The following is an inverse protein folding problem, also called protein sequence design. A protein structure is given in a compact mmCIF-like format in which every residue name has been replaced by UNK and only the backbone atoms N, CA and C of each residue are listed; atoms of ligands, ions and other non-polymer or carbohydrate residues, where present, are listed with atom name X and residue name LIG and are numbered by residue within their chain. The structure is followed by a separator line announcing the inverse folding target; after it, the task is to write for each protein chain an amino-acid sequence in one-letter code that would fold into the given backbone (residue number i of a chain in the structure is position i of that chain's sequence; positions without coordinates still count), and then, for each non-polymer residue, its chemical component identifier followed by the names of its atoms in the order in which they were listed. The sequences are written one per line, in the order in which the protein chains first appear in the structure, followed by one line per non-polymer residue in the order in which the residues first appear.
data_IF_428992345648
#
_entry.id   IF_428992345648
#
_cell.length_a   1.000
_cell.length_b   1.000
_cell.length_c   1.000
_cell.angle_alpha   90.00
_cell.angle_beta   90.00
_cell.angle_gamma   90.00
#
_symmetry.space_group_name_H-M   'P 1'
#
loop_
_entity.id
_entity.type
_entity.pdbx_description
1 polymer ?
#
# COMPACT_ATOMS: atom_id res chain seq x y z
N UNK A 1 15.51 5.90 8.13
CA UNK A 1 15.62 6.65 7.16
C UNK A 1 15.12 7.86 6.82
N UNK A 2 13.76 8.21 7.41
CA UNK A 2 13.48 10.03 7.40
C UNK A 2 14.27 10.79 8.58
N UNK A 3 14.50 10.01 9.41
CA UNK A 3 15.30 10.70 10.36
C UNK A 3 16.56 11.32 10.03
N UNK A 4 17.60 10.47 9.44
CA UNK A 4 18.78 10.20 8.23
C UNK A 4 18.42 10.91 7.63
N UNK A 5 17.27 11.82 7.14
CA UNK A 5 17.55 12.19 5.75
C UNK A 5 17.87 13.77 5.82
N UNK A 6 18.04 13.88 4.72
CA UNK A 6 18.10 15.98 4.43
C UNK A 6 16.96 16.58 4.81
N UNK A 7 16.57 17.69 5.79
CA UNK A 7 15.28 18.31 5.84
C UNK A 7 14.59 18.57 4.15
N UNK A 8 15.12 18.77 2.99
CA UNK A 8 14.48 19.40 1.48
C UNK A 8 14.73 17.59 0.84
N UNK A 9 15.02 16.52 1.53
CA UNK A 9 15.13 15.32 0.41
C UNK A 9 14.24 13.96 1.77
N UNK A 10 13.23 15.05 2.60
CA UNK A 10 12.96 13.71 3.40
C UNK A 10 11.49 13.07 2.64
N UNK A 11 10.93 13.70 1.74
CA UNK A 11 10.12 12.83 0.81
C UNK A 11 10.75 11.58 0.11
N UNK A 12 11.65 11.97 -0.23
CA UNK A 12 11.88 11.09 -1.08
C UNK A 12 12.98 9.85 -0.83
N UNK A 13 13.65 10.09 0.27
CA UNK A 13 13.90 9.09 1.47
C UNK A 13 12.69 8.22 1.75
N UNK A 14 11.59 8.82 2.31
CA UNK A 14 10.59 8.04 2.73
C UNK A 14 9.86 7.32 1.60
N UNK A 15 10.00 7.71 0.47
CA UNK A 15 9.38 7.02 -0.59
C UNK A 15 10.20 5.47 -1.02
N UNK A 16 10.93 5.51 -0.41
CA UNK A 16 11.85 4.25 -0.69
C UNK A 16 11.18 2.86 -0.38
N UNK A 17 10.17 3.28 0.99
CA UNK A 17 9.62 2.47 2.12
C UNK A 17 8.34 1.94 0.55
N UNK A 18 7.99 2.72 -0.15
CA UNK A 18 6.45 2.25 -0.54
C UNK A 18 7.22 1.72 -2.23
N UNK A 19 8.53 2.62 -2.89
CA UNK A 19 9.17 1.74 -3.70
C UNK A 19 9.53 0.11 -3.67
N UNK A 20 10.25 0.01 -2.35
CA UNK A 20 10.51 -1.23 -2.28
C UNK A 20 9.13 -2.48 -2.18
N UNK A 21 8.01 -1.66 -1.85
CA UNK A 21 6.69 -2.38 -2.26
C UNK A 21 6.22 -2.88 -3.22
N UNK A 22 6.19 -1.58 -4.33
CA UNK A 22 6.28 -2.03 -5.81
C UNK A 22 6.99 -2.76 -6.25
N UNK A 23 8.43 -2.59 -5.82
CA UNK A 23 9.49 -3.84 -6.41
C UNK A 23 9.19 -4.88 -5.86
N UNK A 24 8.71 -5.22 -4.75
CA UNK A 24 8.16 -6.83 -4.34
C UNK A 24 7.39 -7.37 -5.02
N UNK A 25 5.94 -6.34 -5.19
CA UNK A 25 4.82 -6.68 -6.10
C UNK A 25 5.18 -7.12 -7.99
N UNK A 26 6.17 -6.60 -8.12
CA UNK A 26 6.52 -6.49 -9.37
C UNK A 26 7.34 -7.72 -9.53
N UNK A 27 8.50 -8.32 -8.46
CA UNK A 27 9.02 -9.50 -8.71
C UNK A 27 7.59 -10.63 -8.60
N UNK A 28 7.04 -10.06 -7.35
CA UNK A 28 5.55 -11.21 -7.32
C UNK A 28 5.17 -11.78 -8.98
N UNK A 29 4.58 -10.45 -9.53
CA UNK A 29 3.95 -10.67 -10.57
C UNK A 29 4.89 -11.33 -12.06
N UNK A 30 6.04 -11.62 -11.83
CA UNK A 30 6.89 -11.68 -12.89
C UNK A 30 6.75 -12.98 -12.62
N UNK A 31 7.27 -13.59 -11.60
CA UNK A 31 7.11 -14.91 -10.88
C UNK A 31 6.00 -16.00 -10.81
N UNK A 32 4.59 -15.08 -10.63
CA UNK A 32 3.15 -15.37 -11.09
C UNK A 32 3.20 -15.71 -12.57
N UNK A 33 3.40 -14.66 -13.28
CA UNK A 33 3.22 -15.04 -14.94
C UNK A 33 4.23 -15.83 -15.33
N UNK A 34 5.57 -16.75 -14.63
CA UNK A 34 6.64 -17.16 -15.20
C UNK A 34 5.86 -18.45 -14.72
N UNK A 35 5.60 -18.72 -13.85
CA UNK A 35 5.06 -20.09 -13.15
C UNK A 35 3.63 -20.44 -14.04
N UNK A 36 3.07 -19.56 -14.41
CA UNK A 36 1.57 -19.87 -15.02
C UNK A 36 1.70 -20.24 -16.82
N UNK A 37 2.90 -19.68 -17.02
CA UNK A 37 3.26 -19.90 -18.22
C UNK A 37 4.30 -21.57 -18.72
N UNK A 38 4.99 -21.38 -17.70
CA UNK A 38 6.19 -22.38 -17.63
C UNK A 38 5.55 -24.06 -17.16
N UNK A 39 4.76 -24.07 -15.69
CA UNK A 39 3.96 -24.94 -15.04
C UNK A 39 3.38 -25.64 -15.93
N UNK A 40 2.03 -25.55 -16.81
CA UNK A 40 1.30 -26.22 -17.52
C UNK A 40 2.57 -26.83 -18.63
N UNK A 41 3.13 -25.72 -19.30
CA UNK A 41 4.13 -26.29 -20.75
C UNK A 41 4.87 -27.94 -20.06
N UNK A 42 5.56 -27.34 -18.58
CA UNK A 42 6.69 -28.63 -18.24
C UNK A 42 6.12 -30.01 -17.72
N UNK A 43 4.49 -29.87 -17.53
CA UNK A 43 3.72 -31.19 -16.47
C UNK A 43 2.75 -31.36 -17.78
N UNK A 44 2.53 -30.87 -18.50
CA UNK A 44 1.61 -30.94 -19.43
C UNK A 44 -0.09 -30.84 -18.91
N UNK A 45 0.13 -30.41 -17.52
CA UNK A 45 -1.33 -30.49 -17.02
C UNK A 45 -1.45 -28.81 -16.36
N UNK A 46 -2.76 -28.10 -16.91
CA UNK A 46 -3.25 -26.88 -16.71
C UNK A 46 -3.65 -26.47 -15.70
N UNK A 47 -4.44 -27.81 -14.46
CA UNK A 47 -4.72 -27.85 -13.41
C UNK A 47 -3.31 -27.60 -12.06
N UNK A 48 -1.80 -27.87 -12.28
CA UNK A 48 -0.97 -28.31 -11.63
C UNK A 48 -0.98 -26.57 -11.11
N UNK A 49 -0.97 -25.41 -11.49
CA UNK A 49 -1.28 -24.17 -10.77
C UNK A 49 -1.72 -24.16 -9.57
N UNK A 50 -3.06 -24.94 -9.98
CA UNK A 50 -4.38 -24.75 -8.81
C UNK A 50 -4.10 -25.71 -7.26
N UNK A 51 -3.12 -27.03 -8.43
CA UNK A 51 -2.82 -28.29 -6.99
C UNK A 51 -1.52 -27.77 -6.60
N UNK A 52 -0.40 -27.76 -6.55
CA UNK A 52 0.36 -27.51 -6.23
C UNK A 52 1.77 -26.50 -6.14
N UNK A 53 1.69 -26.17 -7.60
CA UNK A 53 2.43 -24.58 -8.31
C UNK A 53 2.35 -23.25 -7.73
N UNK A 54 1.44 -23.01 -6.61
CA UNK A 54 1.57 -21.74 -5.63
C UNK A 54 2.31 -22.02 -5.04
N UNK A 55 2.75 -23.32 -4.58
CA UNK A 55 3.57 -23.34 -3.27
C UNK A 55 5.03 -22.85 -4.15
N UNK A 56 5.05 -22.51 -5.06
CA UNK A 56 6.67 -22.28 -5.66
C UNK A 56 7.19 -21.09 -5.16
N UNK A 57 6.30 -20.08 -5.42
CA UNK A 57 6.88 -18.43 -4.79
C UNK A 57 7.12 -18.44 -3.34
N UNK A 58 6.21 -19.44 -2.15
CA UNK A 58 6.77 -19.14 -0.97
C UNK A 58 8.54 -20.45 -0.72
N UNK A 59 8.32 -20.83 -1.47
CA UNK A 59 10.05 -21.65 -1.44
C UNK A 59 11.01 -20.33 -1.87
N UNK A 60 11.06 -19.51 -2.83
CA UNK A 60 11.48 -19.03 -3.33
C UNK A 60 11.26 -17.56 -1.96
N UNK A 61 11.06 -17.31 -1.43
CA UNK A 61 10.59 -16.72 -0.58
C UNK A 61 11.51 -16.84 1.01
N UNK A 62 11.22 -18.08 1.12
CA UNK A 62 12.06 -18.79 2.28
C UNK A 62 13.68 -18.36 2.16
N UNK A 63 14.12 -18.54 0.85
CA UNK A 63 15.46 -18.05 0.25
C UNK A 63 16.01 -16.46 0.94
N UNK A 64 14.87 -16.01 0.91
CA UNK A 64 15.42 -14.25 1.76
C UNK A 64 15.83 -14.36 2.96
N UNK A 65 15.50 -15.52 3.80
CA UNK A 65 15.39 -15.87 5.08
C UNK A 65 16.93 -15.76 6.02
N UNK A 66 17.81 -16.33 4.62
CA UNK A 66 19.13 -16.41 4.74
C UNK A 66 19.87 -15.30 5.00
N UNK A 67 19.36 -14.32 3.44
CA UNK A 67 20.19 -12.84 3.05
C UNK A 67 19.71 -11.90 4.28
N UNK A 68 18.70 -12.31 4.71
CA UNK A 68 17.93 -11.07 6.27
C UNK A 68 18.35 -11.13 7.58
N UNK A 69 18.42 -12.69 7.66
CA UNK A 69 19.65 -12.97 9.19
C UNK A 69 21.09 -12.23 8.91
N UNK A 70 21.75 -12.57 7.71
CA UNK A 70 22.95 -11.94 7.56
C UNK A 70 22.91 -10.22 7.75
N UNK A 71 22.08 -9.89 6.90
CA UNK A 71 22.05 -8.14 6.90
C UNK A 71 21.89 -8.27 8.54
N UNK A 72 20.79 -8.54 8.98
CA UNK A 72 20.29 -8.26 10.55
C UNK A 72 21.82 -8.35 11.34
N UNK A 73 22.13 -9.06 11.37
CA UNK A 73 23.94 -9.81 12.05
C UNK A 73 25.31 -8.61 11.66
N UNK A 74 25.06 -8.55 10.51
CA UNK A 74 26.26 -7.70 9.62
C UNK A 74 25.78 -5.49 10.72
N UNK A 75 24.32 -5.35 10.13
CA UNK A 75 24.25 -4.32 10.97
C UNK A 75 24.33 -4.14 12.52
N UNK A 76 23.84 -5.20 13.24
CA UNK A 76 24.38 -5.18 14.45
C UNK A 76 25.63 -4.44 15.63
N UNK A 77 26.53 -5.07 14.21
CA UNK A 77 27.88 -4.70 14.72
C UNK A 77 28.14 -3.37 14.20
N UNK A 78 27.52 -2.39 13.45
CA UNK A 78 28.05 -1.05 13.11
C UNK A 78 27.06 -0.34 14.12
N UNK A 79 26.13 -0.41 14.89
CA UNK A 79 25.59 0.17 15.53
C UNK A 79 26.33 0.53 17.22
N UNK A 80 26.39 1.80 17.35
CA UNK A 80 27.80 2.36 18.23
C UNK A 80 26.83 2.10 19.73
N UNK A 81 27.43 1.41 20.82
CA UNK A 81 26.58 1.06 21.68
C UNK A 81 26.31 2.80 22.57
N UNK A 82 26.07 4.09 22.31
CA UNK A 82 25.56 4.39 23.30
C UNK A 82 23.44 4.79 22.88
N UNK A 83 23.33 4.17 22.27
CA UNK A 83 22.12 3.69 21.67
C UNK A 83 21.33 2.92 22.38
N UNK A 84 22.17 1.68 23.30
CA UNK A 84 21.70 0.09 23.88
C UNK A 84 21.19 0.76 24.88
N UNK A 85 22.04 2.35 25.45
CA UNK A 85 21.21 2.32 26.97
C UNK A 85 20.31 3.62 27.45
N UNK A 86 19.92 4.44 26.18
CA UNK A 86 18.63 4.17 26.67
C UNK A 86 17.35 4.03 27.34
N UNK A 87 17.08 3.79 28.13
CA UNK A 87 16.25 2.87 29.25
C UNK A 87 15.33 3.30 28.39
N UNK A 88 14.25 1.88 28.46
CA UNK A 88 13.36 2.19 27.59
C UNK A 88 12.24 2.13 28.29
N UNK A 89 11.48 3.63 27.68
CA UNK A 89 10.85 4.11 28.80
C UNK A 89 9.64 3.52 29.04
N UNK A 90 9.48 3.22 30.52
CA UNK A 90 8.41 2.55 31.24
C UNK A 90 7.41 2.27 30.21
N UNK A 91 6.61 1.41 29.90
CA UNK A 91 5.60 0.73 29.09
C UNK A 91 4.49 1.48 29.96
N UNK A 92 4.13 1.67 30.43
CA UNK A 92 3.32 3.01 31.63
C UNK A 92 3.25 4.05 30.66
N UNK A 93 4.67 4.80 30.86
CA UNK A 93 4.99 6.01 30.47
C UNK A 93 4.93 6.52 28.67
N UNK A 94 4.46 5.06 27.79
CA UNK A 94 4.81 5.68 26.17
C UNK A 94 2.92 5.20 26.39
N UNK A 95 2.72 4.87 26.80
CA UNK A 95 0.80 3.99 26.65
C UNK A 95 0.20 5.74 27.28
N UNK A 96 0.41 5.90 28.08
CA UNK A 96 0.01 7.53 28.65
C UNK A 96 0.27 8.68 27.49
N UNK A 97 1.18 8.35 26.81
CA UNK A 97 1.13 9.49 25.88
C UNK A 97 0.68 9.36 25.08
N UNK A 98 0.28 7.96 24.79
CA UNK A 98 -0.39 7.64 23.34
C UNK A 98 -1.99 8.20 23.52
N UNK A 99 -2.55 7.92 24.58
CA UNK A 99 -3.59 8.59 24.92
C UNK A 99 -3.96 9.79 25.24
N UNK A 100 -2.86 10.66 25.33
CA UNK A 100 -2.82 12.16 25.50
C UNK A 100 -2.90 12.24 23.74
N UNK A 101 -2.33 11.61 23.54
CA UNK A 101 -2.23 12.19 21.69
C UNK A 101 -3.61 11.34 21.00
N UNK A 102 -4.66 10.49 21.53
CA UNK A 102 -5.74 9.82 21.00
C UNK A 102 -6.55 10.97 19.43
N UNK A 103 -6.72 11.86 19.54
CA UNK A 103 -7.20 12.40 18.47
C UNK A 103 -6.11 12.30 17.07
N UNK A 104 -4.75 13.00 17.17
CA UNK A 104 -4.09 12.71 16.40
C UNK A 104 -3.65 11.47 16.16
N UNK A 105 -3.93 9.89 16.61
CA UNK A 105 -3.86 8.51 16.28
C UNK A 105 -4.62 8.23 15.45
N UNK A 106 -6.31 8.59 16.08
CA UNK A 106 -7.35 8.51 15.37
C UNK A 106 -7.20 9.04 14.18
N UNK A 107 -6.85 10.46 13.58
CA UNK A 107 -6.87 11.04 12.28
C UNK A 107 -5.76 10.07 11.79
N UNK A 108 -4.51 10.23 12.31
CA UNK A 108 -3.96 9.10 11.53
C UNK A 108 -4.32 7.72 10.70
N UNK A 109 -5.35 6.75 11.72
CA UNK A 109 -5.94 5.63 11.26
C UNK A 109 -6.72 6.09 10.12
N UNK A 110 -7.46 7.15 9.86
CA UNK A 110 -8.91 7.30 9.15
C UNK A 110 -8.09 7.69 7.70
N UNK A 111 -6.68 9.07 8.12
CA UNK A 111 -5.85 8.66 6.85
C UNK A 111 -5.31 7.44 6.71
N UNK A 112 -4.75 6.45 7.50
CA UNK A 112 -4.72 5.31 6.64
C UNK A 112 -5.67 4.47 5.78
N UNK A 113 -6.74 4.63 6.41
CA UNK A 113 -7.63 3.42 5.81
C UNK A 113 -8.16 3.68 4.30
N UNK A 114 -7.99 4.87 3.98
CA UNK A 114 -8.50 5.45 2.48
C UNK A 114 -7.07 4.87 1.88
N UNK A 115 -5.82 5.07 2.47
CA UNK A 115 -4.75 4.94 1.32
C UNK A 115 -5.06 3.17 1.28
N UNK A 116 -5.06 2.60 2.57
CA UNK A 116 -4.64 1.11 2.44
C UNK A 116 -5.82 0.33 1.15
N UNK A 117 -7.22 1.45 1.62
CA UNK A 117 -8.40 0.80 0.68
C UNK A 117 -7.90 0.77 -0.54
N UNK A 118 -7.54 1.87 -1.18
CA UNK A 118 -7.07 2.27 -2.05
C UNK A 118 -5.76 1.27 -3.17
N UNK A 119 -5.02 1.39 -1.92
CA UNK A 119 -3.89 0.38 -2.48
C UNK A 119 -4.51 -0.99 -2.47
N UNK A 120 -5.35 -1.49 -1.55
CA UNK A 120 -5.38 -2.99 -1.76
C UNK A 120 -6.44 -3.84 -3.55
N UNK A 121 -7.24 -2.55 -3.42
CA UNK A 121 -8.57 -2.54 -4.18
C UNK A 121 -7.59 -2.60 -5.78
N UNK A 122 -6.36 -1.61 -5.88
CA UNK A 122 -5.77 -1.12 -7.29
C UNK A 122 -4.57 -2.03 -7.41
N UNK A 123 -4.31 -2.36 -6.56
CA UNK A 123 -3.15 -3.58 -6.53
C UNK A 123 -3.61 -4.80 -7.02
N UNK A 124 -4.61 -5.29 -6.20
CA UNK A 124 -4.47 -6.79 -5.97
C UNK A 124 -6.04 -6.97 -5.95
N UNK A 125 -7.03 -6.16 -6.17
CA UNK A 125 -8.18 -6.92 -6.22
C UNK A 125 -8.74 -6.71 -7.38
N UNK A 126 -8.72 -5.76 -8.61
CA UNK A 126 -8.89 -5.56 -9.77
C UNK A 126 -8.54 -6.60 -10.77
N UNK A 127 -7.48 -7.59 -10.72
CA UNK A 127 -7.03 -8.81 -11.48
C UNK A 127 -7.87 -9.27 -10.84
N UNK A 128 -7.81 -9.63 -9.59
CA UNK A 128 -8.59 -11.25 -8.96
C UNK A 128 -10.61 -10.99 -9.17
N UNK A 129 -10.49 -9.61 -9.72
CA UNK A 129 -11.98 -9.29 -9.54
C UNK A 129 -12.15 -9.86 -11.41
N UNK A 130 -11.18 -9.40 -11.73
CA UNK A 130 -11.78 -9.44 -13.14
C UNK A 130 -11.70 -11.19 -14.02
N UNK A 131 -10.51 -11.58 -13.44
CA UNK A 131 -10.72 -13.63 -13.25
C UNK A 131 -11.77 -13.95 -12.96
N UNK A 132 -12.16 -13.51 -11.46
CA UNK A 132 -13.74 -14.25 -11.03
C UNK A 132 -15.07 -13.95 -11.70
N UNK A 133 -14.94 -12.89 -11.72
CA UNK A 133 -16.44 -12.17 -12.39
C UNK A 133 -16.91 -11.99 -13.73
N UNK A 134 -15.83 -11.41 -14.87
CA UNK A 134 -15.46 -11.59 -15.83
C UNK A 134 -15.16 -12.53 -16.73
N UNK A 135 -14.82 -13.59 -16.26
CA UNK A 135 -14.13 -14.63 -17.12
C UNK A 135 -12.75 -14.81 -17.11
N UNK A 136 -12.17 -13.51 -17.39
CA UNK A 136 -10.39 -13.41 -17.74
C UNK A 136 -9.38 -14.40 -17.49
N UNK A 137 -8.99 -14.61 -18.18
CA UNK A 137 -7.80 -15.65 -17.76
C UNK A 137 -6.78 -15.21 -17.09
N UNK A 138 -5.88 -16.16 -16.04
CA UNK A 138 -6.34 -16.03 -14.76
C UNK A 138 -4.16 -14.76 -15.34
N UNK A 139 -3.66 -15.22 -16.00
CA UNK A 139 -2.41 -14.65 -16.08
C UNK A 139 -2.81 -13.10 -16.66
N UNK A 140 -3.92 -12.49 -17.05
CA UNK A 140 -3.90 -11.20 -17.64
C UNK A 140 -3.98 -10.73 -16.06
N UNK A 141 -4.86 -11.45 -14.90
CA UNK A 141 -4.18 -11.24 -13.47
C UNK A 141 -2.98 -10.72 -12.53
N UNK A 142 -2.16 -11.49 -13.19
CA UNK A 142 -0.78 -11.60 -13.14
C UNK A 142 -0.16 -10.52 -13.80
N UNK A 143 -0.35 -9.92 -15.19
CA UNK A 143 0.22 -9.31 -15.78
C UNK A 143 -0.48 -7.57 -15.09
N UNK A 144 -1.54 -7.28 -14.50
CA UNK A 144 -2.26 -6.27 -13.94
C UNK A 144 -1.01 -6.00 -12.93
N UNK A 145 -1.09 -7.06 -11.92
CA UNK A 145 -0.34 -7.20 -10.67
C UNK A 145 1.48 -6.69 -10.81
N UNK A 146 1.57 -7.43 -11.93
CA UNK A 146 3.07 -6.58 -12.70
C UNK A 146 3.32 -5.16 -12.85
N UNK A 147 2.27 -4.79 -13.62
CA UNK A 147 2.02 -3.34 -14.12
C UNK A 147 1.68 -3.11 -12.87
N UNK A 148 1.01 -3.40 -12.06
CA UNK A 148 0.91 -2.27 -10.74
C UNK A 148 1.64 -1.91 -9.89
N UNK A 149 2.83 -2.72 -9.54
CA UNK A 149 4.23 -3.05 -8.88
C UNK A 149 4.54 -2.09 -9.64
N UNK A 150 5.36 -2.00 -11.00
CA UNK A 150 5.99 -1.01 -11.54
C UNK A 150 5.82 0.35 -11.18
N UNK A 151 4.25 0.53 -11.74
CA UNK A 151 3.92 1.81 -11.50
C UNK A 151 4.35 2.19 -10.03
N UNK A 152 4.08 1.22 -9.02
CA UNK A 152 4.19 1.86 -7.61
C UNK A 152 5.85 2.21 -7.54
N UNK A 153 6.64 1.11 -7.72
CA UNK A 153 7.67 1.60 -7.89
C UNK A 153 8.28 2.65 -8.13
N UNK A 154 8.13 2.65 -9.55
CA UNK A 154 8.49 4.33 -10.04
C UNK A 154 7.88 5.61 -9.72
N UNK A 155 6.44 5.44 -9.84
CA UNK A 155 5.63 6.15 -8.93
C UNK A 155 5.93 7.16 -7.69
N UNK A 156 6.64 5.93 -6.51
CA UNK A 156 6.44 6.50 -5.57
C UNK A 156 7.54 7.19 -5.31
N UNK A 157 8.89 7.24 -5.93
CA UNK A 157 10.09 7.51 -6.07
C UNK A 157 10.16 8.80 -7.17
N UNK A 158 9.13 9.52 -8.10
CA UNK A 158 8.67 10.48 -8.36
C UNK A 158 7.66 11.21 -7.27
N UNK A 159 6.63 10.89 -6.62
CA UNK A 159 5.96 11.47 -5.92
C UNK A 159 6.82 11.81 -4.40
N UNK A 160 8.04 10.54 -4.03
CA UNK A 160 9.15 11.42 -3.35
C UNK A 160 9.58 13.05 -3.24
N UNK A 161 9.91 12.81 -4.37
CA UNK A 161 10.57 14.54 -5.38
C UNK A 161 9.48 15.42 -5.40
N UNK A 162 8.24 15.04 -5.21
CA UNK A 162 7.05 16.07 -5.69
C UNK A 162 6.44 16.07 -4.25
N UNK A 163 6.67 15.42 -3.43
CA UNK A 163 5.69 15.62 -1.87
C UNK A 163 7.08 16.52 -1.22
N UNK A 164 8.41 17.00 -1.58
CA UNK A 164 9.39 17.85 -1.08
C UNK A 164 8.69 19.12 -2.04
N UNK A 165 8.16 19.30 -2.68
CA UNK A 165 8.27 20.69 -3.32
C UNK A 165 6.60 21.13 -3.71
N UNK A 166 5.92 20.16 -3.73
CA UNK A 166 4.20 20.32 -3.79
C UNK A 166 3.57 20.90 -2.71
N UNK A 167 4.12 20.05 -1.45
CA UNK A 167 3.66 19.24 -0.49
C UNK A 167 2.72 18.68 0.29
N UNK A 168 2.67 17.66 1.30
CA UNK A 168 1.71 16.67 1.69
C UNK A 168 0.60 17.01 1.64
N UNK A 169 0.16 17.37 2.16
CA UNK A 169 -1.31 17.54 1.64
C UNK A 169 -2.31 18.32 0.57
N UNK A 170 -1.51 18.65 -0.43
CA UNK A 170 -2.13 19.11 -1.56
C UNK A 170 -2.12 17.79 -2.44
N UNK A 171 -0.97 16.84 -2.40
CA UNK A 171 -0.74 15.74 -3.31
C UNK A 171 -1.91 14.29 -2.96
N UNK A 172 -1.61 13.90 -0.90
CA UNK A 172 -2.86 13.57 -0.49
C UNK A 172 -4.53 13.87 -1.33
N UNK A 173 -4.88 15.76 -0.94
CA UNK A 173 -5.95 15.47 -1.60
C UNK A 173 -6.11 15.33 -3.01
N UNK A 174 -5.14 15.83 -3.64
CA UNK A 174 -5.25 15.31 -5.42
C UNK A 174 -5.34 13.78 -5.36
N UNK A 175 -4.86 13.31 -5.21
CA UNK A 175 -5.14 11.59 -4.99
C UNK A 175 -6.39 11.07 -4.57
N UNK A 176 -7.03 11.37 -3.87
CA UNK A 176 -7.84 11.53 -2.69
C UNK A 176 -9.60 11.77 -3.93
N UNK A 177 -9.22 12.97 -4.20
CA UNK A 177 -10.23 13.51 -5.41
C UNK A 177 -10.09 12.65 -6.29
N UNK A 178 -8.99 12.22 -7.20
CA UNK A 178 -9.08 11.43 -8.33
C UNK A 178 -9.29 9.71 -8.26
N UNK A 179 -9.29 9.35 -7.02
CA UNK A 179 -9.44 8.02 -6.85
C UNK A 179 -11.12 7.96 -6.70
N UNK A 180 -11.39 9.03 -5.99
CA UNK A 180 -13.23 8.81 -5.59
C UNK A 180 -13.58 9.20 -7.03
N UNK A 181 -13.10 10.24 -7.94
CA UNK A 181 -13.91 10.11 -8.99
C UNK A 181 -14.09 8.97 -10.05
N UNK A 182 -12.53 8.33 -9.99
CA UNK A 182 -12.21 6.84 -10.88
C UNK A 182 -13.04 5.74 -10.10
N UNK A 183 -13.23 5.91 -8.95
CA UNK A 183 -13.91 4.58 -7.86
C UNK A 183 -15.03 4.36 -9.16
N UNK A 184 -15.98 4.68 -9.36
CA UNK A 184 -17.35 3.66 -9.62
C UNK A 184 -17.10 3.50 -11.15
N UNK A 185 -16.61 4.56 -12.10
CA UNK A 185 -15.97 4.61 -13.65
C UNK A 185 -14.94 3.56 -14.04
N UNK A 186 -14.21 3.07 -12.64
CA UNK A 186 -13.55 1.94 -13.50
C UNK A 186 -13.84 0.78 -13.44
N UNK A 187 -14.87 0.29 -12.14
CA UNK A 187 -15.17 -1.38 -12.25
C UNK A 187 -16.62 -1.08 -13.16
N UNK A 188 -17.42 0.22 -13.50
CA UNK A 188 -18.05 0.08 -14.65
C UNK A 188 -17.84 0.34 -16.28
N UNK A 189 -16.55 0.89 -16.46
CA UNK A 189 -15.99 0.01 -17.66
C UNK A 189 -15.43 -0.83 -17.81
N UNK A 190 -15.29 -1.56 -17.00
CA UNK A 190 -14.30 -3.07 -16.82
C UNK A 190 -16.20 -4.18 -17.02
N UNK A 191 -16.92 -3.51 -16.61
CA UNK A 191 -18.25 -4.37 -17.00
C UNK A 191 -19.08 -4.56 -18.28
N UNK A 192 -18.72 -3.10 -18.26
CA UNK A 192 -19.68 -3.02 -20.23
C UNK A 192 -18.52 -2.97 -21.37
N UNK A 193 -17.16 -3.04 -20.81
CA UNK A 193 -16.19 -3.03 -21.87
C UNK A 193 -15.07 -4.28 -21.39
N UNK A 194 -15.35 -5.40 -20.96
CA UNK A 194 -14.21 -6.36 -20.59
C UNK A 194 -13.33 -6.85 -21.64
N UNK A 195 -12.46 -5.96 -21.19
CA UNK A 195 -10.92 -6.69 -22.13
C UNK A 195 -9.52 -6.52 -21.20
N UNK A 196 -8.61 -7.44 -21.87
CA UNK A 196 -7.49 -7.52 -21.29
C UNK A 196 -6.66 -5.72 -21.37
N UNK A 197 -6.65 -4.68 -22.32
CA UNK A 197 -6.79 -3.85 -22.52
C UNK A 197 -7.58 -2.85 -21.43
N UNK A 198 -8.56 -2.91 -20.99
CA UNK A 198 -9.06 -2.24 -20.35
C UNK A 198 -8.79 -2.48 -19.01
N UNK A 199 -8.61 -3.88 -18.57
CA UNK A 199 -8.24 -4.02 -17.29
C UNK A 199 -6.53 -3.38 -16.58
N UNK A 200 -5.71 -3.38 -17.74
CA UNK A 200 -4.90 -2.81 -17.49
C UNK A 200 -4.77 -1.05 -17.48
N UNK A 201 -5.26 -0.46 -18.35
CA UNK A 201 -5.46 0.69 -18.00
C UNK A 201 -6.08 1.35 -16.62
N UNK A 202 -7.05 0.25 -16.70
CA UNK A 202 -8.16 1.00 -15.05
C UNK A 202 -6.55 0.55 -14.29
N UNK A 203 -6.34 -0.30 -14.13
CA UNK A 203 -5.33 -0.69 -13.29
C UNK A 203 -3.82 0.70 -13.03
N UNK A 204 -3.64 0.75 -14.50
CA UNK A 204 -2.50 2.20 -14.61
C UNK A 204 -3.30 3.47 -13.66
N UNK A 205 -4.24 3.62 -14.49
CA UNK A 205 -4.56 4.88 -13.71
C UNK A 205 -4.99 4.53 -12.41
N UNK A 206 -5.86 4.10 -11.78
CA UNK A 206 -6.11 4.06 -10.22
C UNK A 206 -4.70 3.46 -9.19
N UNK A 207 -4.25 2.58 -9.70
CA UNK A 207 -2.55 2.25 -9.34
C UNK A 207 -1.98 3.83 -9.01
N UNK A 208 -1.57 4.70 -9.94
CA UNK A 208 -1.51 5.69 -10.39
C UNK A 208 -1.70 6.90 -9.24
N UNK A 209 -3.03 7.08 -9.39
CA UNK A 209 -3.45 7.73 -8.38
C UNK A 209 -3.49 7.77 -7.12
N UNK A 210 -3.99 5.97 -6.42
CA UNK A 210 -3.21 5.71 -5.60
C UNK A 210 -1.86 5.93 -4.63
N UNK A 211 -0.70 5.61 -5.57
CA UNK A 211 0.89 5.88 -5.57
C UNK A 211 1.21 7.26 -5.18
N UNK A 212 0.13 8.54 -5.75
CA UNK A 212 0.30 9.90 -5.45
C UNK A 212 -0.09 10.27 -4.42
N UNK A 213 -0.62 9.31 -3.87
CA UNK A 213 -1.34 9.77 -1.88
C UNK A 213 -0.79 8.98 -1.17
N UNK A 214 0.14 7.87 -1.62
CA UNK A 214 0.65 7.22 -0.31
C UNK A 214 2.09 7.04 0.35
N UNK A 215 2.65 7.98 -0.44
CA UNK A 215 4.25 8.55 0.00
C UNK A 215 3.68 9.75 1.08
N UNK A 216 3.07 10.60 0.71
CA UNK A 216 2.55 11.72 1.65
C UNK A 216 1.73 11.56 2.76
N UNK A 217 1.10 10.36 3.11
CA UNK A 217 0.53 9.96 3.60
C UNK A 217 1.30 9.11 4.60
N UNK A 218 1.87 8.74 4.65
CA UNK A 218 3.25 7.69 5.36
C UNK A 218 3.84 8.98 6.26
N UNK A 219 4.59 9.78 5.32
CA UNK A 219 5.22 10.87 5.87
C UNK A 219 4.43 11.93 6.79
N UNK A 220 3.13 12.32 6.45
CA UNK A 220 2.50 12.92 7.48
C UNK A 220 2.42 12.58 8.64
N UNK A 221 1.64 11.26 8.43
CA UNK A 221 1.47 10.55 9.89
C UNK A 221 2.48 10.10 10.56
N UNK A 222 3.84 10.32 10.14
CA UNK A 222 5.14 10.26 11.03
C UNK A 222 5.09 11.35 11.21
N UNK A 223 4.61 12.86 10.39
CA UNK A 223 5.24 14.04 11.11
C UNK A 223 4.18 14.89 12.52
N UNK A 224 2.92 14.31 11.92
CA UNK A 224 2.24 14.07 13.11
C UNK A 224 2.38 13.70 14.30
N UNK A 225 2.91 13.04 14.76
CA UNK A 225 3.45 12.16 16.01
C UNK A 225 4.50 12.96 16.99
N UNK A 226 4.54 12.92 18.15
CA UNK A 226 5.40 13.65 18.57
C UNK A 226 6.75 12.88 18.74
N UNK A 227 7.93 13.15 18.56
CA UNK A 227 8.89 12.34 18.18
C UNK A 227 9.42 11.21 19.27
N UNK A 228 8.97 11.42 20.69
CA UNK A 228 9.19 10.58 21.60
C UNK A 228 7.86 9.34 21.16
N UNK A 229 6.86 9.11 20.99
CA UNK A 229 6.25 8.09 20.48
C UNK A 229 5.52 7.98 19.33
N UNK A 230 6.40 8.67 18.57
CA UNK A 230 6.18 8.81 16.45
C UNK A 230 6.44 7.08 16.09
N UNK A 231 7.68 6.04 16.72
CA UNK A 231 7.33 4.63 16.34
C UNK A 231 6.53 4.21 16.26
N UNK A 232 6.35 4.31 17.68
CA UNK A 232 5.28 3.04 18.40
C UNK A 232 3.50 3.78 17.77
N UNK A 233 3.47 5.16 17.97
CA UNK A 233 1.88 5.45 17.47
C UNK A 233 1.82 5.38 15.49
N UNK A 234 3.16 5.51 15.42
CA UNK A 234 2.69 5.09 13.68
C UNK A 234 2.87 3.68 13.58
N UNK A 235 3.48 2.78 14.16
CA UNK A 235 3.25 1.32 13.76
C UNK A 235 1.85 1.35 14.35
N UNK A 236 1.01 1.48 15.18
CA UNK A 236 -0.04 1.27 15.88
C UNK A 236 -0.82 1.85 14.70
N UNK A 237 -1.12 2.99 14.45
CA UNK A 237 -1.52 3.93 13.23
C UNK A 237 -1.48 2.39 11.92
N UNK A 238 -0.69 2.30 11.28
CA UNK A 238 -0.05 1.47 10.32
C UNK A 238 -0.90 0.00 10.37
N UNK A 239 -0.66 -0.57 11.84
CA UNK A 239 -1.21 -1.30 11.89
C UNK A 239 -2.75 -1.77 11.84
N UNK A 240 -3.83 -0.93 12.32
CA UNK A 240 -4.87 -0.99 12.12
C UNK A 240 -5.93 -0.70 11.45
N UNK A 241 -5.45 0.27 10.75
CA UNK A 241 -5.51 0.57 8.98
C UNK A 241 -5.21 -0.52 8.07
N UNK A 242 -4.02 -0.74 8.34
CA UNK A 242 -3.88 -2.07 7.08
C UNK A 242 -4.05 -3.73 7.53
N UNK A 243 -4.62 -4.06 9.08
CA UNK A 243 -4.47 -5.25 9.26
C UNK A 243 -5.89 -5.15 9.42
N UNK A 244 -7.00 -4.33 9.31
CA UNK A 244 -8.24 -4.37 9.09
C UNK A 244 -8.56 -4.08 7.81
N UNK A 245 -8.45 -2.84 7.52
CA UNK A 245 -9.18 -2.51 6.10
C UNK A 245 -7.97 -2.47 5.13
N UNK A 246 -7.40 -2.88 5.47
CA UNK A 246 -6.53 -3.97 4.29
C UNK A 246 -6.57 -5.09 4.09
N UNK A 247 -6.10 -5.95 5.31
CA UNK A 247 -6.37 -7.48 5.32
C UNK A 247 -7.71 -7.85 4.79
N UNK A 248 -8.91 -7.37 5.25
CA UNK A 248 -10.23 -7.31 5.14
C UNK A 248 -10.38 -6.95 3.57
N UNK A 249 -9.66 -5.84 3.07
CA UNK A 249 -10.36 -5.31 2.05
C UNK A 249 -10.93 -5.79 0.51
N UNK A 250 -10.34 -7.18 0.09
CA UNK A 250 -11.06 -8.03 -0.66
C UNK A 250 -11.93 -8.80 -0.18
N UNK A 251 -12.01 -9.00 0.93
CA UNK A 251 -13.34 -9.70 1.78
C UNK A 251 -14.70 -8.95 1.31
N UNK A 252 -14.27 -7.53 2.29
CA UNK A 252 -15.20 -6.51 2.03
C UNK A 252 -15.76 -5.73 0.67
N UNK A 253 -14.84 -5.47 -0.55
CA UNK A 253 -15.32 -5.70 -1.43
C UNK A 253 -16.19 -6.81 -2.61
N UNK A 254 -15.39 -8.09 -2.25
CA UNK A 254 -16.46 -8.68 -2.28
C UNK A 254 -18.61 -9.24 -2.16
N UNK A 255 -18.04 -9.24 -0.68
CA UNK A 255 -19.17 -9.04 -0.06
C UNK A 255 -20.60 -7.61 -0.25
N UNK A 256 -19.72 -6.79 -0.49
CA UNK A 256 -20.72 -5.45 -1.24
C UNK A 256 -21.31 -6.11 -2.63
N UNK A 257 -20.45 -7.25 -3.44
CA UNK A 257 -20.87 -7.76 -4.93
C UNK A 257 -22.56 -8.19 -4.52
N UNK A 258 -22.34 -9.01 -2.97
CA UNK A 258 -23.53 -10.11 -2.71
C UNK A 258 -24.68 -9.12 -1.93
N UNK A 259 -24.28 -8.60 -1.29
CA UNK A 259 -25.34 -7.35 -0.63
C UNK A 259 -26.04 -6.54 -1.43
N UNK A 260 -25.41 -5.93 -2.59
CA UNK A 260 -25.84 -4.86 -3.45
C UNK A 260 -26.02 -5.51 -5.01
N UNK A 261 -26.18 -6.92 -4.92
CA UNK A 261 -26.22 -7.08 -6.65
C UNK A 261 -25.41 -6.47 -7.49
N UNK A 262 -24.51 -6.05 -7.32
CA UNK A 262 -24.17 -5.42 -8.32
C UNK A 262 -22.43 -5.62 -8.52
N UNK A 263 -22.29 -5.56 -9.57
CA UNK A 263 -20.38 -6.17 -10.12
C UNK A 263 -19.65 -4.70 -9.78
N UNK A 264 -20.52 -3.65 -9.69
CA UNK A 264 -19.72 -2.08 -9.43
C UNK A 264 -19.75 -1.85 -8.09
N UNK A 265 -20.45 -2.47 -6.84
CA UNK A 265 -20.08 -2.40 -5.97
C UNK A 265 -19.00 -2.33 -5.22
N UNK A 266 -18.08 -2.81 -5.14
CA UNK A 266 -16.87 -2.63 -4.43
C UNK A 266 -16.43 -1.32 -4.71
N UNK A 267 -16.67 -0.61 -5.61
CA UNK A 267 -16.62 1.00 -5.69
C UNK A 267 -16.87 2.06 -4.87
N UNK A 268 -17.94 0.97 -3.87
CA UNK A 268 -18.76 1.83 -2.47
C UNK A 268 -18.17 1.53 -1.64
N UNK A 269 -17.14 0.41 -1.61
CA UNK A 269 -15.90 0.27 -0.22
C UNK A 269 -14.76 0.97 -0.39
N UNK A 270 -14.43 1.21 -1.89
CA UNK A 270 -12.93 2.17 -2.23
C UNK A 270 -13.58 3.49 -2.38
N UNK A 271 -14.55 4.22 -2.34
CA UNK A 271 -15.13 5.77 -2.44
C UNK A 271 -15.41 5.95 -0.66
N UNK A 272 -15.98 4.84 0.28
CA UNK A 272 -16.34 5.40 1.27
C UNK A 272 -14.80 5.63 2.14
N UNK A 273 -13.82 4.16 1.94
CA UNK A 273 -12.62 4.69 2.76
C UNK A 273 -11.74 5.87 2.23
N UNK A 274 -11.97 5.95 0.94
CA UNK A 274 -11.42 7.47 0.49
C UNK A 274 -11.96 8.47 0.76
N UNK A 275 -13.47 8.72 1.00
CA UNK A 275 -14.27 10.12 1.64
C UNK A 275 -13.66 9.87 3.05
N UNK A 276 -13.70 9.07 3.77
CA UNK A 276 -12.82 8.93 5.50
C UNK A 276 -11.71 9.51 5.22
N UNK A 277 -10.63 9.61 4.51
CA UNK A 277 -9.24 9.88 4.63
C UNK A 277 -9.48 11.33 4.26
N UNK A 278 -10.40 12.02 3.47
CA UNK A 278 -10.40 12.99 3.27
C UNK A 278 -11.00 13.82 4.02
N UNK A 279 -12.07 13.33 4.48
CA UNK A 279 -12.56 13.76 5.58
C UNK A 279 -11.58 14.31 7.02
N UNK A 280 -11.09 13.10 7.08
CA UNK A 280 -10.21 13.57 7.86
C UNK A 280 -8.65 14.28 7.58
N UNK A 281 -8.20 14.41 6.47
CA UNK A 281 -7.05 15.51 6.01
C UNK A 281 -8.00 17.06 5.99
N UNK A 282 -9.13 17.07 6.66
CA UNK A 282 -9.34 18.66 6.69
C UNK A 282 -9.15 18.87 7.93
N UNK A 283 -8.97 18.43 9.05
CA UNK A 283 -8.80 18.70 10.50
C UNK A 283 -7.23 18.35 10.45
N UNK A 284 -6.44 18.08 9.93
CA UNK A 284 -5.17 18.04 10.07
C UNK A 284 -4.17 19.27 9.45
N UNK A 285 -3.64 19.52 10.47
CA UNK A 285 -2.72 20.97 9.93
C UNK A 285 -1.69 20.42 9.44
N UNK A 286 -1.32 21.20 8.50
CA UNK A 286 0.25 21.06 7.70
C UNK A 286 1.11 20.98 8.96
N UNK A 287 2.44 20.54 9.33
CA UNK A 287 3.20 21.48 10.40
C UNK A 287 3.53 22.12 9.17
N UNK A 288 4.12 23.46 10.08
CA UNK A 288 5.14 24.47 9.62
C UNK A 288 6.28 24.28 9.29
N UNK A 289 6.48 24.79 7.91
CA UNK A 289 7.95 24.13 7.00
C UNK A 289 8.81 24.66 8.14
N UNK A 290 9.20 25.39 8.98
CA UNK A 290 10.03 26.05 10.21
C UNK A 290 10.66 24.67 10.96
N UNK A 291 9.39 23.70 11.33
CA UNK A 291 9.90 22.65 12.30
C UNK A 291 10.32 21.55 11.77
N UNK A 292 10.87 21.62 10.35
CA UNK A 292 11.64 20.13 8.95
C UNK A 292 12.69 20.96 9.14
#
# INVERSE_FOLDING_TARGET
MVESAPANRRGFYSSWSLATQGLATTFGGVVALGLSAWLPFATGSETVMAEWGWRVPFFIGVLLAPIGCWLRLSLENDVPEPVRNKKAATSESAFSLLLQHKATIVNGVLLAIGSTVATYISLFYYGTWAAKYLAMPQHYSHAAMLLAGVITFVGALLVGMLCDSVGRKKLILISRVMVLICSWPSFWLLVNYPSPGMLLTVVFVMVSFTTLGGVPVMLLISELLPKRIRALGFALVYSIGVAIFGGFAQYFATQSIVLLDSLTAPAWYLGGGTLLSMLALLYVKEPAKELQ
#
